data_IF_833945538170
#
_entry.id   IF_833945538170
#
_cell.length_a   1.000
_cell.length_b   1.000
_cell.length_c   1.000
_cell.angle_alpha   90.00
_cell.angle_beta   90.00
_cell.angle_gamma   90.00
#
_symmetry.space_group_name_H-M   'P 1'
#
loop_
_entity.id
_entity.type
_entity.pdbx_description
1 polymer ?
2 polymer ?
3 non-polymer ?
4 non-polymer ?
5 non-polymer ?
6 non-polymer ?
7 water ?
#
loop_
_entity_poly.entity_id
_entity_poly.type
_entity_poly.pdbx_seq_one_letter_code
_entity_poly.pdbx_strand_id
2 'polydeoxyribonucleotide' '(DA)(DC)(DT)(DT)(DT)(DA)(DT)(DG)(DA)(DA)(DA)(DA)(DT)(DA)(DA)(DA)(DG)(DT)(DA)(DT)(DA)(DG)(DT)(DG)(DT)(DG)(DT)' ?
#
# COMPACT_ATOMS: atom_id res chain seq x y z
N UNK A 1 2.75 19.31 -6.74
CA UNK A 1 3.05 17.87 -6.69
C UNK A 1 1.78 17.08 -6.71
N UNK A 2 1.83 15.91 -7.35
CA UNK A 2 0.74 14.91 -7.41
C UNK A 2 0.87 13.85 -6.33
N UNK A 4 0.99 10.15 -5.57
CA UNK A 4 1.23 8.90 -6.28
C UNK A 4 0.74 7.73 -5.39
N UNK A 5 -0.27 7.04 -5.88
CA UNK A 5 -0.83 5.86 -5.20
C UNK A 5 -1.20 4.83 -6.25
N UNK A 6 -0.56 3.68 -6.20
CA UNK A 6 -0.89 2.67 -7.23
C UNK A 6 -0.70 1.30 -6.59
N UNK A 8 -0.37 -3.21 -6.78
CA UNK A 8 0.02 -4.46 -7.44
C UNK A 8 -0.53 -5.63 -6.60
N UNK A 9 -1.03 -6.68 -7.23
CA UNK A 9 -1.59 -7.80 -6.52
C UNK A 9 -0.42 -8.76 -6.17
N UNK A 11 0.44 -12.60 -4.83
CA UNK A 11 0.01 -13.96 -4.51
C UNK A 11 1.00 -14.58 -3.46
N UNK A 12 0.68 -15.76 -2.92
CA UNK A 12 1.70 -16.52 -2.17
C UNK A 12 2.79 -16.94 -3.16
N UNK A 13 4.01 -16.48 -2.92
CA UNK A 13 5.08 -16.64 -3.91
C UNK A 13 5.58 -15.29 -4.44
N UNK A 14 4.79 -14.23 -4.22
CA UNK A 14 5.30 -12.85 -4.32
C UNK A 14 5.64 -12.31 -2.95
N UNK A 15 4.93 -12.80 -1.94
CA UNK A 15 5.10 -12.25 -0.63
C UNK A 15 6.52 -12.47 -0.08
N UNK A 16 7.10 -13.63 -0.36
CA UNK A 16 8.50 -13.95 0.02
C UNK A 16 9.60 -12.95 -0.39
N UNK A 17 9.59 -12.50 -1.65
CA UNK A 17 10.59 -11.54 -2.16
C UNK A 17 10.40 -10.15 -1.58
N UNK A 18 9.12 -9.76 -1.40
CA UNK A 18 8.76 -8.47 -0.75
C UNK A 18 9.16 -8.41 0.75
N UNK A 19 8.95 -9.52 1.48
CA UNK A 19 9.39 -9.57 2.88
C UNK A 19 10.93 -9.35 2.98
N UNK A 20 11.68 -10.06 2.11
CA UNK A 20 13.15 -9.96 2.04
C UNK A 20 13.59 -8.56 1.57
N UNK A 21 12.96 -8.03 0.51
CA UNK A 21 13.24 -6.65 0.05
C UNK A 21 13.21 -5.71 1.24
N UNK A 22 12.12 -5.78 2.01
CA UNK A 22 11.84 -4.84 3.10
C UNK A 22 12.50 -5.28 4.46
N UNK A 23 13.70 -5.87 4.42
CA UNK A 23 14.44 -6.28 5.63
C UNK A 23 13.60 -7.24 6.49
N UNK A 42 14.88 1.50 5.63
CA UNK A 42 13.56 0.89 5.94
C UNK A 42 13.05 0.99 7.39
N UNK A 43 11.86 1.54 7.55
CA UNK A 43 11.14 1.46 8.83
C UNK A 43 9.67 1.01 8.64
N UNK A 44 9.16 0.24 9.61
CA UNK A 44 7.87 -0.45 9.48
C UNK A 44 6.82 0.17 10.42
N UNK A 45 5.71 0.67 9.86
CA UNK A 45 4.79 1.43 10.68
C UNK A 45 3.73 0.59 11.36
N UNK A 46 3.50 -0.65 10.96
CA UNK A 46 2.47 -1.44 11.66
C UNK A 46 3.11 -2.03 12.87
N UNK A 47 2.27 -2.60 13.72
CA UNK A 47 2.74 -3.35 14.88
C UNK A 47 3.03 -4.83 14.56
N UNK A 48 3.25 -5.17 13.27
CA UNK A 48 3.50 -6.58 12.88
C UNK A 48 4.71 -7.13 13.61
N UNK A 49 4.80 -8.45 13.74
CA UNK A 49 5.97 -9.11 14.30
C UNK A 49 7.01 -9.28 13.20
N UNK A 50 8.04 -8.43 13.25
CA UNK A 50 9.00 -8.33 12.14
C UNK A 50 9.85 -9.55 11.81
N UNK A 51 9.68 -10.66 12.55
CA UNK A 51 10.33 -11.97 12.28
C UNK A 51 9.43 -13.03 11.60
N UNK A 52 8.11 -12.77 11.53
CA UNK A 52 7.22 -13.60 10.69
C UNK A 52 7.05 -13.02 9.27
N UNK A 53 7.23 -13.89 8.28
CA UNK A 53 7.10 -13.54 6.87
C UNK A 53 5.70 -12.98 6.54
N UNK A 54 5.61 -12.18 5.48
CA UNK A 54 4.33 -11.63 5.02
C UNK A 54 3.38 -12.78 4.71
N UNK A 55 3.83 -13.74 3.93
CA UNK A 55 2.96 -14.84 3.54
C UNK A 55 2.35 -15.64 4.74
N UNK A 56 3.18 -16.02 5.72
CA UNK A 56 2.70 -16.65 6.97
C UNK A 56 1.81 -15.71 7.80
N UNK A 57 2.20 -14.45 8.00
CA UNK A 57 1.29 -13.54 8.72
C UNK A 57 -0.13 -13.50 8.03
N UNK A 58 -0.16 -13.47 6.69
CA UNK A 58 -1.44 -13.17 6.05
C UNK A 58 -2.26 -14.46 5.97
N UNK A 59 -1.59 -15.54 5.68
CA UNK A 59 -2.31 -16.82 5.65
C UNK A 59 -2.92 -17.17 7.02
N UNK A 60 -2.15 -17.03 8.12
CA UNK A 60 -2.77 -17.28 9.48
C UNK A 60 -3.98 -16.45 9.71
N UNK A 61 -3.90 -15.18 9.34
CA UNK A 61 -4.96 -14.21 9.58
C UNK A 61 -6.25 -14.57 8.81
N UNK A 62 -6.09 -14.94 7.54
CA UNK A 62 -7.23 -15.26 6.68
C UNK A 62 -7.82 -16.62 7.10
N UNK A 63 -6.95 -17.57 7.34
CA UNK A 63 -7.42 -18.85 7.78
C UNK A 63 -8.19 -18.73 9.08
N UNK A 64 -7.67 -17.97 10.02
CA UNK A 64 -8.28 -17.86 11.35
C UNK A 64 -9.60 -17.11 11.31
N UNK A 65 -9.88 -16.39 10.24
CA UNK A 65 -11.09 -15.56 10.17
C UNK A 65 -12.07 -15.85 9.04
N UNK A 66 -11.64 -16.52 7.96
CA UNK A 66 -12.56 -16.62 6.79
C UNK A 66 -13.78 -17.48 7.22
N UNK A 67 -14.96 -17.15 6.71
CA UNK A 67 -16.15 -17.93 6.99
C UNK A 67 -16.05 -19.31 6.26
N UNK A 68 -15.79 -19.26 4.95
CA UNK A 68 -15.76 -20.46 4.12
C UNK A 68 -14.88 -21.54 4.71
N UNK A 69 -15.33 -22.79 4.64
CA UNK A 69 -14.50 -23.93 4.99
C UNK A 69 -13.55 -24.39 3.84
N UNK A 70 -13.74 -23.88 2.63
CA UNK A 70 -12.78 -24.27 1.59
C UNK A 70 -11.42 -23.59 1.83
N UNK A 71 -10.37 -24.26 1.38
CA UNK A 71 -9.08 -23.68 1.50
C UNK A 71 -8.93 -22.41 0.62
N UNK A 72 -8.06 -21.50 1.05
CA UNK A 72 -7.70 -20.37 0.19
C UNK A 72 -7.25 -20.92 -1.17
N UNK A 73 -7.80 -20.35 -2.25
CA UNK A 73 -7.43 -20.78 -3.58
C UNK A 73 -5.97 -20.43 -3.83
N UNK A 74 -5.28 -21.34 -4.53
CA UNK A 74 -3.83 -21.25 -4.76
C UNK A 74 -3.38 -19.97 -5.52
N UNK A 75 -4.29 -19.45 -6.36
CA UNK A 75 -4.05 -18.19 -7.07
C UNK A 75 -4.74 -16.97 -6.41
N UNK A 76 -5.17 -17.09 -5.14
CA UNK A 76 -5.71 -15.97 -4.41
C UNK A 76 -4.77 -14.72 -4.40
N UNK A 77 -5.35 -13.53 -4.47
CA UNK A 77 -4.60 -12.33 -4.13
C UNK A 77 -4.58 -12.20 -2.61
N UNK A 78 -3.43 -12.53 -1.95
CA UNK A 78 -3.36 -12.45 -0.47
C UNK A 78 -3.28 -11.02 0.01
N UNK A 79 -2.76 -10.11 -0.84
CA UNK A 79 -2.84 -8.71 -0.50
C UNK A 79 -2.51 -7.79 -1.63
N UNK A 80 -3.05 -6.59 -1.51
CA UNK A 80 -2.87 -5.55 -2.51
C UNK A 80 -1.78 -4.61 -2.02
N UNK A 81 -0.62 -4.69 -2.66
CA UNK A 81 0.49 -3.82 -2.23
C UNK A 81 0.37 -2.44 -2.89
N UNK A 82 0.15 -1.40 -2.08
CA UNK A 82 0.12 -0.03 -2.56
C UNK A 82 1.48 0.61 -2.43
N UNK A 83 1.97 1.23 -3.48
CA UNK A 83 3.08 2.18 -3.37
C UNK A 83 2.48 3.56 -3.18
N UNK A 84 2.98 4.28 -2.17
CA UNK A 84 2.57 5.66 -1.81
C UNK A 84 3.81 6.51 -1.81
N UNK A 85 3.79 7.57 -2.58
CA UNK A 85 4.93 8.49 -2.73
C UNK A 85 4.48 9.78 -3.44
N UNK A 86 5.44 10.57 -3.97
CA UNK A 86 5.12 11.74 -4.82
C UNK A 86 6.41 12.12 -5.58
N UNK A 87 6.55 13.36 -6.06
CA UNK A 87 7.83 13.69 -6.71
C UNK A 87 8.90 14.07 -5.68
N UNK A 88 10.15 14.09 -6.10
CA UNK A 88 11.28 14.33 -5.24
C UNK A 88 11.17 15.67 -4.52
N UNK A 89 10.80 16.70 -5.26
CA UNK A 89 10.74 18.04 -4.69
C UNK A 89 9.67 18.15 -3.62
N UNK A 90 8.60 17.34 -3.67
CA UNK A 90 7.58 17.37 -2.61
C UNK A 90 8.23 17.03 -1.25
N UNK A 91 9.03 15.97 -1.18
CA UNK A 91 9.69 15.59 0.05
C UNK A 91 10.85 16.51 0.46
N UNK A 92 11.46 17.23 -0.49
CA UNK A 92 12.55 18.23 -0.13
C UNK A 92 12.01 19.32 0.73
N UNK A 93 10.70 19.53 0.63
CA UNK A 93 10.03 20.56 1.35
C UNK A 93 9.67 20.12 2.74
N UNK A 94 9.83 18.82 3.07
CA UNK A 94 9.41 18.30 4.36
C UNK A 94 10.65 17.89 5.19
N UNK A 95 10.68 18.15 6.49
CA UNK A 95 11.69 17.50 7.33
C UNK A 95 11.33 16.02 7.66
N UNK A 96 12.17 15.34 8.44
CA UNK A 96 12.02 13.91 8.62
C UNK A 96 10.76 13.60 9.44
N UNK A 97 10.45 14.43 10.44
CA UNK A 97 9.23 14.28 11.24
C UNK A 97 7.99 14.35 10.33
N UNK A 98 7.97 15.40 9.53
CA UNK A 98 6.84 15.64 8.63
C UNK A 98 6.73 14.57 7.53
N UNK A 99 7.85 14.08 6.97
CA UNK A 99 7.90 12.95 6.03
C UNK A 99 7.34 11.64 6.66
N UNK A 100 7.78 11.29 7.89
CA UNK A 100 7.13 10.20 8.60
C UNK A 100 5.60 10.40 8.79
N UNK A 101 5.16 11.60 9.17
CA UNK A 101 3.73 11.84 9.38
C UNK A 101 3.00 11.70 8.03
N UNK A 102 3.67 12.02 6.93
CA UNK A 102 3.04 11.87 5.61
C UNK A 102 2.71 10.39 5.41
N UNK A 103 3.65 9.47 5.72
CA UNK A 103 3.34 8.09 5.53
C UNK A 103 2.38 7.50 6.54
N UNK A 104 2.41 7.97 7.80
CA UNK A 104 1.45 7.56 8.80
C UNK A 104 0.03 8.02 8.44
N UNK A 105 -0.06 9.23 7.89
CA UNK A 105 -1.37 9.78 7.43
C UNK A 105 -1.97 8.98 6.30
N UNK A 106 -1.16 8.70 5.28
CA UNK A 106 -1.58 7.75 4.24
C UNK A 106 -1.95 6.33 4.78
N UNK A 107 -1.16 5.73 5.65
CA UNK A 107 -1.59 4.46 6.25
C UNK A 107 -2.96 4.59 6.99
N UNK A 108 -3.21 5.72 7.69
CA UNK A 108 -4.50 6.00 8.33
C UNK A 108 -5.65 6.06 7.41
N UNK A 109 -5.46 6.64 6.21
CA UNK A 109 -6.56 6.68 5.26
C UNK A 109 -7.06 5.26 4.89
N UNK A 110 -6.12 4.36 4.53
CA UNK A 110 -6.44 2.99 4.16
C UNK A 110 -6.91 2.12 5.37
N UNK A 111 -6.35 2.32 6.56
CA UNK A 111 -6.93 1.68 7.77
C UNK A 111 -8.40 2.11 8.01
N UNK A 112 -8.70 3.41 7.91
CA UNK A 112 -10.07 3.84 8.16
C UNK A 112 -11.02 3.35 7.07
N UNK A 113 -10.57 3.32 5.82
CA UNK A 113 -11.49 2.90 4.75
C UNK A 113 -11.50 1.34 4.50
N UNK A 114 -10.42 0.62 4.85
CA UNK A 114 -10.36 -0.82 4.54
C UNK A 114 -10.18 -1.75 5.72
N UNK A 115 -9.87 -1.20 6.89
CA UNK A 115 -9.77 -1.98 8.12
C UNK A 115 -8.36 -2.05 8.67
N UNK A 116 -8.22 -1.73 9.95
CA UNK A 116 -6.96 -1.74 10.72
C UNK A 116 -6.24 -3.07 10.65
N UNK A 117 -7.01 -4.13 10.92
CA UNK A 117 -6.38 -5.43 10.92
C UNK A 117 -6.07 -5.90 9.49
N UNK A 118 -6.58 -5.23 8.45
CA UNK A 118 -6.05 -5.55 7.06
C UNK A 118 -4.69 -4.98 6.66
N UNK A 119 -4.11 -4.05 7.44
CA UNK A 119 -2.89 -3.43 6.97
C UNK A 119 -1.82 -4.35 7.49
N UNK A 120 -1.30 -5.26 6.66
CA UNK A 120 -0.34 -6.29 7.15
C UNK A 120 1.06 -5.77 7.28
N UNK A 121 1.40 -4.78 6.43
CA UNK A 121 2.72 -4.18 6.53
C UNK A 121 2.65 -2.79 5.89
N UNK A 122 3.51 -1.90 6.35
CA UNK A 122 3.59 -0.51 5.86
C UNK A 122 5.04 -0.07 6.01
N UNK A 123 5.85 -0.43 5.04
CA UNK A 123 7.25 -0.25 5.15
C UNK A 123 7.77 0.92 4.29
N UNK A 124 8.49 1.83 4.91
CA UNK A 124 8.97 3.03 4.21
C UNK A 124 10.48 2.99 3.97
N UNK A 125 10.83 3.10 2.69
CA UNK A 125 12.18 3.35 2.13
C UNK A 125 12.52 4.86 2.21
N UNK A 126 13.63 5.20 2.86
CA UNK A 126 13.90 6.59 3.29
C UNK A 126 15.39 6.95 3.09
N UNK A 127 15.86 6.87 1.83
CA UNK A 127 17.28 6.65 1.49
C UNK A 127 17.78 7.46 0.27
N UNK A 128 18.28 6.77 -0.78
CA UNK A 128 18.87 7.45 -1.98
C UNK A 128 17.91 8.21 -2.88
N UNK A 129 16.69 7.69 -3.02
CA UNK A 129 15.70 8.32 -3.87
C UNK A 129 14.67 8.94 -2.96
N UNK A 130 13.67 9.45 -3.64
CA UNK A 130 12.41 9.89 -3.07
C UNK A 130 11.88 8.78 -2.20
N UNK A 131 11.50 9.10 -0.96
CA UNK A 131 10.88 8.03 -0.14
C UNK A 131 9.61 7.45 -0.77
N UNK A 132 9.46 6.13 -0.68
CA UNK A 132 8.32 5.35 -1.21
C UNK A 132 7.88 4.46 -0.04
N UNK A 134 5.72 0.88 0.78
CA UNK A 134 5.08 -0.30 0.24
C UNK A 134 4.16 -0.76 1.35
N UNK A 136 1.04 -3.28 2.39
CA UNK A 136 0.23 -4.47 2.03
C UNK A 136 -1.14 -4.41 2.68
N UNK A 137 -2.19 -4.33 1.86
CA UNK A 137 -3.57 -4.26 2.34
C UNK A 137 -4.24 -5.59 2.00
N UNK A 138 -4.58 -6.39 3.01
CA UNK A 138 -5.33 -7.63 2.81
C UNK A 138 -6.79 -7.29 2.43
N UNK A 139 -7.31 -7.80 1.27
CA UNK A 139 -8.70 -7.47 0.86
C UNK A 139 -9.71 -8.45 1.54
N UNK A 140 -9.76 -8.39 2.85
CA UNK A 140 -10.60 -9.30 3.59
C UNK A 140 -11.74 -8.48 4.16
N UNK A 141 -12.93 -8.73 3.65
CA UNK A 141 -14.11 -8.06 4.15
C UNK A 141 -15.26 -9.05 4.29
N UNK A 142 -16.03 -8.93 5.38
CA UNK A 142 -17.24 -9.77 5.57
C UNK A 142 -16.93 -11.26 5.55
N UNK A 143 -15.88 -11.67 6.24
CA UNK A 143 -15.49 -13.12 6.28
C UNK A 143 -14.87 -13.65 4.96
N UNK A 144 -14.62 -12.78 3.99
CA UNK A 144 -14.21 -13.27 2.65
C UNK A 144 -12.92 -12.58 2.16
N UNK A 145 -11.96 -13.33 1.66
CA UNK A 145 -10.76 -12.73 0.99
C UNK A 145 -11.03 -12.44 -0.48
N UNK A 146 -11.20 -11.19 -0.88
CA UNK A 146 -11.43 -10.94 -2.29
C UNK A 146 -10.96 -9.58 -2.75
N UNK A 147 -9.82 -9.55 -3.47
CA UNK A 147 -9.34 -8.32 -4.03
C UNK A 147 -10.36 -7.81 -5.04
N UNK A 148 -10.93 -8.75 -5.77
CA UNK A 148 -11.93 -8.42 -6.79
C UNK A 148 -13.08 -7.57 -6.20
N UNK A 149 -13.62 -7.94 -5.03
CA UNK A 149 -14.69 -7.19 -4.35
C UNK A 149 -14.22 -5.83 -3.74
N UNK A 151 -11.12 -3.94 -4.31
CA UNK A 151 -10.51 -2.97 -5.21
C UNK A 151 -10.98 -3.22 -6.64
N UNK A 152 -12.15 -2.69 -6.94
CA UNK A 152 -12.71 -2.72 -8.26
C UNK A 152 -12.51 -1.36 -8.97
N UNK A 153 -12.92 -1.28 -10.23
CA UNK A 153 -12.68 -0.06 -10.97
C UNK A 153 -13.25 1.20 -10.23
N UNK A 154 -14.37 1.05 -9.56
CA UNK A 154 -15.07 2.21 -8.97
C UNK A 154 -14.25 2.64 -7.71
N UNK A 155 -13.83 1.63 -6.92
CA UNK A 155 -12.97 1.88 -5.73
C UNK A 155 -11.64 2.60 -6.05
N UNK A 156 -11.00 2.23 -7.16
CA UNK A 156 -9.78 2.84 -7.60
C UNK A 156 -10.00 4.25 -8.07
N UNK A 157 -11.11 4.48 -8.77
CA UNK A 157 -11.45 5.87 -9.14
C UNK A 157 -11.63 6.69 -7.87
N UNK A 158 -12.31 6.12 -6.91
CA UNK A 158 -12.61 6.83 -5.67
C UNK A 158 -11.32 7.16 -4.86
N UNK A 159 -10.36 6.22 -4.80
CA UNK A 159 -9.07 6.50 -4.16
C UNK A 159 -8.35 7.64 -4.81
N UNK A 160 -8.32 7.71 -6.15
CA UNK A 160 -7.58 8.82 -6.84
C UNK A 160 -8.20 10.20 -6.61
N UNK A 161 -9.50 10.21 -6.37
CA UNK A 161 -10.20 11.45 -6.07
C UNK A 161 -10.08 11.85 -4.61
N UNK A 162 -10.23 10.87 -3.73
CA UNK A 162 -10.48 11.14 -2.34
C UNK A 162 -9.21 11.17 -1.47
N UNK A 163 -8.32 10.20 -1.67
CA UNK A 163 -7.03 10.23 -0.93
C UNK A 163 -6.25 11.53 -0.98
N UNK A 164 -6.08 12.19 -2.18
CA UNK A 164 -5.38 13.48 -2.18
C UNK A 164 -6.12 14.56 -1.38
N UNK A 165 -7.46 14.54 -1.41
CA UNK A 165 -8.27 15.48 -0.62
C UNK A 165 -8.00 15.22 0.86
N UNK A 166 -8.03 13.96 1.28
CA UNK A 166 -7.70 13.64 2.72
C UNK A 166 -6.29 14.15 3.15
N UNK A 168 -4.54 16.63 1.87
CA UNK A 168 -4.60 18.09 1.93
C UNK A 168 -5.27 18.55 3.19
N UNK A 169 -6.31 17.87 3.62
CA UNK A 169 -6.96 18.20 4.88
C UNK A 169 -5.98 18.01 6.07
N UNK A 170 -4.97 17.16 5.92
CA UNK A 170 -3.98 17.04 6.96
C UNK A 170 -2.76 17.88 6.70
N UNK A 171 -2.87 18.86 5.81
CA UNK A 171 -1.80 19.82 5.64
C UNK A 171 -0.70 19.44 4.67
N UNK A 172 -0.84 18.32 3.95
CA UNK A 172 0.12 17.94 2.88
C UNK A 172 -0.51 18.35 1.50
N UNK A 173 -0.02 19.39 0.86
CA UNK A 173 -0.60 19.95 -0.39
C UNK A 173 -0.32 19.07 -1.61
N UNK A 174 -1.28 18.26 -2.03
CA UNK A 174 -1.16 17.35 -3.17
C UNK A 174 -2.27 17.48 -4.20
N UNK A 175 -1.95 17.55 -5.49
CA UNK A 175 -3.00 17.51 -6.49
C UNK A 175 -3.36 16.03 -6.73
N UNK A 176 -4.63 15.77 -7.01
CA UNK A 176 -5.07 14.45 -7.49
C UNK A 176 -4.45 14.25 -8.88
N UNK A 177 -4.25 12.99 -9.27
CA UNK A 177 -3.81 12.65 -10.62
C UNK A 177 -4.83 13.11 -11.65
N UNK A 178 -4.38 13.34 -12.88
CA UNK A 178 -5.29 13.72 -13.97
C UNK A 178 -6.46 12.75 -14.11
N UNK A 179 -7.70 13.27 -13.98
CA UNK A 179 -8.89 12.41 -14.08
C UNK A 179 -8.90 11.77 -15.47
N UNK A 180 -9.18 10.46 -15.55
CA UNK A 180 -9.09 9.67 -16.80
C UNK A 180 -7.74 9.76 -17.52
N UNK A 181 -6.68 10.02 -16.76
CA UNK A 181 -5.34 9.93 -17.31
C UNK A 181 -5.13 8.78 -18.29
N UNK A 182 -4.50 9.05 -19.43
CA UNK A 182 -4.22 8.00 -20.42
C UNK A 182 -2.80 7.50 -20.33
N UNK A 183 -2.06 7.90 -19.30
CA UNK A 183 -0.67 7.43 -19.14
C UNK A 183 -0.69 5.94 -18.81
N UNK A 184 0.39 5.27 -19.21
CA UNK A 184 0.61 3.85 -18.96
C UNK A 184 1.67 3.73 -17.84
N UNK A 185 1.55 2.73 -16.99
CA UNK A 185 2.56 2.50 -15.95
C UNK A 185 3.88 2.06 -16.64
N UNK A 186 4.99 2.69 -16.25
CA UNK A 186 6.31 2.37 -16.79
C UNK A 186 7.19 1.87 -15.65
N UNK A 187 8.24 1.11 -16.03
CA UNK A 187 9.27 0.65 -15.10
C UNK A 187 10.55 1.16 -15.75
N UNK A 188 11.64 1.20 -15.00
CA UNK A 188 12.94 1.71 -15.51
C UNK A 188 13.40 0.88 -16.70
N UNK A 189 13.44 -0.45 -16.57
CA UNK A 189 13.88 -1.33 -17.68
C UNK A 189 13.16 -1.02 -18.98
N UNK A 190 11.83 -0.85 -18.90
CA UNK A 190 10.96 -0.61 -20.07
C UNK A 190 11.04 0.83 -20.60
N UNK A 191 11.03 1.82 -19.70
CA UNK A 191 11.36 3.20 -20.08
C UNK A 191 12.74 3.26 -20.77
N UNK A 192 13.57 2.23 -20.53
CA UNK A 192 14.99 2.20 -20.95
C UNK A 192 15.77 3.38 -20.35
#
# INVERSE_FOLDING_TARGET
SYXVARXQKXKAGNLGGAFKHNERVFETHSNKDINPSRSHLNYELTDRDRSVSYEKQIKDYVNENKVSNRAIRKDAVLCDEWIITSDKDFFEKLDEEQTRTFFETAKNYFAENYGESNIAYASVHLDESTPHXHXGVVPFENGKLSSKAXFDREELKHIQEDLPRYXSDHGFELERGKLNSEAKHKTVAEFKRAXADX
#
